data_IF_664523418169
#
_entry.id   IF_664523418169
#
_cell.length_a   1.000
_cell.length_b   1.000
_cell.length_c   1.000
_cell.angle_alpha   90.00
_cell.angle_beta   90.00
_cell.angle_gamma   90.00
#
_symmetry.space_group_name_H-M   'P 1'
#
loop_
_entity.id
_entity.type
_entity.pdbx_description
1 polymer ?
#
# COMPACT_ATOMS: atom_id res chain seq x y z
N UNK A 1 6.13 21.92 -9.89
CA UNK A 1 5.65 21.76 -8.24
C UNK A 1 6.21 20.95 -7.52
N UNK A 2 6.66 21.30 -6.17
CA UNK A 2 7.41 20.49 -5.05
C UNK A 2 5.91 19.09 -5.13
N UNK A 3 6.37 18.25 -5.29
CA UNK A 3 5.46 16.97 -5.19
C UNK A 3 5.41 16.86 -3.55
N UNK A 4 4.02 16.78 -3.18
CA UNK A 4 3.88 17.05 -1.57
C UNK A 4 4.45 15.22 -1.35
N UNK A 5 5.15 14.98 0.24
CA UNK A 5 5.46 14.60 0.97
C UNK A 5 4.49 13.62 0.92
N UNK A 6 4.67 12.33 1.00
CA UNK A 6 2.81 10.89 1.79
C UNK A 6 2.24 11.78 2.49
N UNK A 7 3.03 11.92 3.88
CA UNK A 7 2.17 12.51 5.03
C UNK A 7 1.13 13.44 4.52
N UNK A 8 1.78 14.32 3.82
CA UNK A 8 0.60 15.74 3.50
C UNK A 8 -0.02 14.84 2.38
N UNK A 9 0.22 14.43 1.63
CA UNK A 9 -0.58 13.75 0.87
C UNK A 9 -1.95 12.82 1.48
N UNK A 10 -1.12 11.72 2.50
CA UNK A 10 -2.47 11.11 3.03
C UNK A 10 -3.41 11.95 4.14
N UNK A 11 -2.81 13.17 4.40
CA UNK A 11 -3.32 14.40 5.37
C UNK A 11 -4.74 14.56 4.29
N UNK A 12 -4.48 15.30 2.81
CA UNK A 12 -5.32 15.63 2.37
C UNK A 12 -6.71 14.45 2.50
N UNK A 13 -6.23 13.62 1.74
CA UNK A 13 -6.93 12.37 1.26
C UNK A 13 -7.91 11.79 2.19
N UNK A 14 -7.30 11.73 3.40
CA UNK A 14 -7.90 11.16 4.70
C UNK A 14 -9.05 12.11 5.51
N UNK A 15 -8.60 13.43 4.88
CA UNK A 15 -9.44 14.56 5.44
C UNK A 15 -8.99 14.93 6.48
N UNK A 16 -7.82 14.74 7.08
CA UNK A 16 -7.10 15.27 8.32
C UNK A 16 -7.42 13.84 9.64
N UNK A 17 -7.79 12.89 8.97
CA UNK A 17 -8.22 11.79 10.06
C UNK A 17 -6.62 10.77 10.22
N UNK A 18 -6.13 11.85 11.41
CA UNK A 18 -4.91 11.00 11.71
C UNK A 18 -4.74 9.81 12.20
N UNK A 19 -5.60 9.15 12.95
CA UNK A 19 -5.24 7.51 12.98
C UNK A 19 -5.51 6.63 11.62
N UNK A 20 -6.26 7.47 10.67
CA UNK A 20 -5.93 6.37 9.27
C UNK A 20 -5.41 6.93 8.38
N UNK A 21 -4.33 7.87 8.71
CA UNK A 21 -3.14 8.47 8.51
C UNK A 21 -1.95 7.49 8.37
N UNK A 22 -1.88 7.52 10.29
CA UNK A 22 -0.55 6.84 11.06
C UNK A 22 -0.92 5.36 10.88
N UNK A 23 -2.41 4.43 10.43
CA UNK A 23 -2.72 3.38 10.22
C UNK A 23 -2.06 2.88 8.38
N UNK A 24 -2.29 3.83 7.74
CA UNK A 24 -1.77 3.47 6.18
C UNK A 24 -0.25 3.80 6.11
N UNK A 25 0.76 4.59 6.51
CA UNK A 25 1.69 4.68 7.06
C UNK A 25 2.57 3.64 7.61
N UNK A 26 1.90 3.08 8.72
CA UNK A 26 2.30 1.80 9.48
C UNK A 26 2.63 0.41 8.43
N UNK A 27 1.08 0.58 7.43
CA UNK A 27 0.57 -0.66 6.82
C UNK A 27 2.27 -0.27 5.54
N UNK A 28 2.60 1.16 4.99
CA UNK A 28 3.40 1.30 3.59
C UNK A 28 4.80 0.47 4.46
N UNK A 29 5.31 1.17 5.50
CA UNK A 29 6.17 0.57 6.40
C UNK A 29 6.06 -0.66 5.99
N UNK A 30 5.12 -1.68 6.55
CA UNK A 30 5.07 -3.27 6.60
C UNK A 30 5.84 -3.49 5.43
N UNK A 31 4.49 -3.37 4.37
CA UNK A 31 5.17 -3.45 3.03
C UNK A 31 5.98 -3.38 2.30
N UNK A 32 6.81 -2.17 2.39
CA UNK A 32 8.18 -2.46 2.34
C UNK A 32 9.34 -2.92 2.68
N UNK A 33 9.55 -3.38 4.01
CA UNK A 33 9.72 -4.56 4.88
C UNK A 33 9.89 -6.19 3.89
N UNK A 34 8.59 -6.10 3.61
CA UNK A 34 8.14 -7.33 3.12
C UNK A 34 8.77 -7.60 1.77
N UNK A 35 9.02 -6.34 0.93
CA UNK A 35 9.79 -6.25 -0.48
C UNK A 35 11.30 -6.19 -0.03
N UNK A 36 11.70 -5.56 0.86
CA UNK A 36 13.07 -5.80 0.84
C UNK A 36 13.53 -7.29 1.50
N UNK A 37 12.94 -7.80 2.07
CA UNK A 37 13.12 -9.55 2.38
C UNK A 37 12.57 -10.51 1.06
N UNK A 38 11.85 -10.36 0.88
CA UNK A 38 11.59 -10.91 -0.63
C UNK A 38 12.67 -10.87 -1.71
N UNK A 39 12.64 -9.60 -2.26
CA UNK A 39 13.66 -9.79 -3.27
C UNK A 39 15.34 -9.25 -3.08
N UNK A 40 15.50 -9.68 -1.55
CA UNK A 40 17.35 -9.68 -1.08
C UNK A 40 17.82 -8.27 -1.80
N UNK A 41 17.35 -7.04 -2.34
CA UNK A 41 18.02 -6.13 -2.89
C UNK A 41 18.66 -5.13 -2.15
N UNK A 42 18.36 -5.20 -1.26
CA UNK A 42 18.84 -4.08 0.15
C UNK A 42 18.91 -4.94 1.42
N UNK A 43 20.10 -4.51 1.92
CA UNK A 43 20.26 -5.23 3.44
C UNK A 43 19.69 -4.87 4.72
N UNK A 44 18.66 -5.90 5.42
CA UNK A 44 17.90 -5.85 6.33
C UNK A 44 18.12 -6.36 7.52
N UNK A 45 18.11 -5.80 8.84
CA UNK A 45 18.64 -6.09 9.90
C UNK A 45 17.33 -6.64 10.73
N UNK A 46 17.80 -7.51 11.21
CA UNK A 46 16.89 -8.41 12.45
C UNK A 46 16.05 -7.20 13.85
N UNK A 47 16.73 -6.47 13.66
CA UNK A 47 15.58 -5.14 14.58
C UNK A 47 15.10 -4.70 13.86
N UNK A 48 15.01 -4.29 12.09
CA UNK A 48 13.77 -3.80 11.28
C UNK A 48 13.10 -4.55 11.28
N UNK A 49 13.05 -6.24 11.12
CA UNK A 49 12.09 -7.29 10.81
C UNK A 49 11.93 -7.56 12.52
N UNK A 50 12.33 -7.59 13.44
CA UNK A 50 11.36 -7.26 15.06
C UNK A 50 10.31 -6.27 14.74
N UNK A 51 10.74 -4.69 14.46
CA UNK A 51 9.83 -4.10 14.75
C UNK A 51 8.92 -4.03 13.73
N UNK A 52 8.62 -4.74 12.60
CA UNK A 52 8.06 -5.08 11.48
C UNK A 52 6.67 -6.05 11.99
N UNK A 53 7.05 -7.20 12.39
CA UNK A 53 6.18 -7.87 13.73
C UNK A 53 5.92 -7.03 14.47
N UNK A 54 6.21 -6.20 15.51
CA UNK A 54 5.83 -5.80 16.70
C UNK A 54 5.15 -4.79 15.94
N UNK A 55 4.97 -3.72 14.83
CA UNK A 55 3.81 -2.93 13.83
C UNK A 55 2.82 -4.20 13.07
N UNK A 56 2.66 -4.69 13.38
CA UNK A 56 2.10 -5.47 11.88
C UNK A 56 1.22 -6.56 12.98
N UNK A 57 1.50 -6.82 14.38
CA UNK A 57 0.69 -7.44 15.27
C UNK A 57 0.29 -7.11 16.37
N UNK A 58 0.71 -5.62 17.23
CA UNK A 58 0.56 -5.05 18.43
C UNK A 58 0.11 -3.89 17.42
N UNK A 59 0.65 -3.07 16.79
CA UNK A 59 0.35 -1.54 17.19
C UNK A 59 -0.93 -1.41 16.14
N UNK A 60 -0.81 -1.84 14.80
CA UNK A 60 -1.84 -1.91 13.84
C UNK A 60 -3.09 -2.39 14.39
N UNK A 61 -3.23 -3.10 15.05
CA UNK A 61 -4.58 -3.89 15.74
C UNK A 61 -5.15 -2.87 16.76
N UNK A 62 -3.78 -1.86 16.74
CA UNK A 62 -4.42 -1.21 18.28
C UNK A 62 -4.86 0.31 18.07
N UNK A 63 -4.42 0.85 16.72
CA UNK A 63 -4.59 1.76 16.12
C UNK A 63 -6.85 2.26 16.01
N UNK A 64 -6.58 3.40 16.25
CA UNK A 64 -8.03 3.55 16.68
C UNK A 64 -8.80 3.07 15.67
N UNK A 65 -8.83 3.73 14.10
CA UNK A 65 -9.21 3.73 12.80
C UNK A 65 -9.22 2.09 12.41
N UNK A 66 -7.85 1.32 12.58
CA UNK A 66 -8.27 -0.05 12.12
C UNK A 66 -9.25 -0.92 13.06
N UNK A 67 -9.28 -0.49 14.32
CA UNK A 67 -10.48 -1.27 14.94
C UNK A 67 -11.47 -1.05 14.93
N UNK A 68 -11.98 0.24 14.63
CA UNK A 68 -13.00 0.87 14.25
C UNK A 68 -13.59 0.45 12.74
N UNK A 69 -12.83 -0.11 11.71
CA UNK A 69 -13.44 -0.20 10.53
C UNK A 69 -12.63 -2.10 10.14
N UNK A 70 -12.10 -2.61 11.56
CA UNK A 70 -11.63 -3.79 11.04
C UNK A 70 -12.18 -4.51 9.31
N UNK A 71 -13.35 -4.84 10.14
CA UNK A 71 -14.21 -5.46 9.37
C UNK A 71 -14.47 -5.24 7.60
N UNK A 72 -13.89 -4.20 7.70
CA UNK A 72 -13.33 -3.59 6.06
C UNK A 72 -12.32 -3.72 5.34
N UNK A 73 -11.38 -3.00 6.83
CA UNK A 73 -9.66 -3.07 6.24
C UNK A 73 -9.35 -4.56 6.54
N UNK A 74 -9.48 -5.61 6.85
CA UNK A 74 -8.35 -6.46 7.28
C UNK A 74 -8.52 -7.19 6.30
N UNK A 75 -9.86 -8.05 5.33
CA UNK A 75 -10.16 -8.11 3.90
C UNK A 75 -9.29 -7.57 3.15
N UNK A 76 -9.58 -6.32 3.01
CA UNK A 76 -8.62 -5.60 1.87
C UNK A 76 -7.43 -5.90 2.09
N UNK A 77 -6.55 -5.80 2.69
CA UNK A 77 -5.04 -6.17 3.32
C UNK A 77 -5.25 -7.43 3.06
N UNK A 78 -5.66 -8.75 3.25
CA UNK A 78 -5.19 -9.92 2.84
C UNK A 78 -5.72 -9.81 1.42
N UNK A 79 -6.43 -9.41 0.72
CA UNK A 79 -7.03 -9.34 -0.97
C UNK A 79 -5.42 -8.55 -1.38
N UNK A 80 -4.92 -7.37 -1.02
CA UNK A 80 -3.33 -6.96 -1.38
C UNK A 80 -2.02 -7.27 -0.97
N UNK A 81 -1.86 -8.47 -0.24
CA UNK A 81 -1.51 -9.40 0.36
C UNK A 81 -0.83 -10.31 -1.17
N UNK A 82 -2.07 -11.14 -1.12
CA UNK A 82 -2.66 -12.07 -2.04
C UNK A 82 -2.13 -11.35 -3.43
N UNK A 83 -2.81 -10.23 -3.76
CA UNK A 83 -2.21 -10.12 -5.03
C UNK A 83 -0.61 -9.37 -5.41
N UNK A 84 -0.25 -9.13 -4.51
CA UNK A 84 1.37 -8.79 -4.46
C UNK A 84 1.68 -10.29 -4.89
N UNK A 85 1.85 -10.98 -3.82
CA UNK A 85 2.35 -12.35 -3.76
C UNK A 85 1.97 -13.30 -5.38
N UNK A 86 1.21 -13.20 -5.91
CA UNK A 86 1.05 -13.27 -7.21
C UNK A 86 1.29 -12.60 -8.35
N UNK A 87 2.09 -11.13 -8.49
CA UNK A 87 2.34 -10.06 -8.79
C UNK A 87 3.95 -11.04 -8.76
N UNK A 88 4.63 -11.02 -7.80
CA UNK A 88 6.03 -11.64 -7.28
C UNK A 88 6.28 -12.89 -8.58
N UNK A 89 5.19 -13.56 -8.23
CA UNK A 89 5.14 -15.17 -9.22
C UNK A 89 5.38 -14.88 -10.93
N UNK A 90 4.09 -14.29 -11.41
CA UNK A 90 4.01 -13.67 -12.22
C UNK A 90 5.19 -12.98 -12.50
N UNK A 91 5.91 -12.00 -12.31
CA UNK A 91 7.09 -11.16 -12.66
C UNK A 91 8.19 -12.06 -12.36
N UNK A 92 8.53 -13.22 -11.99
CA UNK A 92 9.47 -14.14 -12.01
C UNK A 92 9.31 -15.50 -13.22
N UNK A 93 7.98 -15.83 -13.52
CA UNK A 93 7.45 -16.36 -15.04
C UNK A 93 7.92 -15.91 -15.81
N UNK A 94 8.57 -14.35 -16.05
CA UNK A 94 8.69 -13.85 -16.96
C UNK A 94 7.94 -13.88 -18.24
N UNK A 95 7.08 -14.20 -18.83
CA UNK A 95 6.16 -14.13 -19.68
C UNK A 95 5.68 -12.46 -19.69
N UNK A 96 5.61 -12.16 -21.17
CA UNK A 96 4.97 -10.97 -21.21
C UNK A 96 3.72 -10.56 -20.48
N UNK A 97 2.87 -11.23 -20.93
CA UNK A 97 1.27 -11.07 -20.53
C UNK A 97 1.36 -11.17 -18.84
N UNK A 98 2.15 -11.81 -17.92
CA UNK A 98 2.22 -12.25 -16.74
C UNK A 98 2.91 -11.04 -16.08
N UNK A 99 4.20 -9.91 -17.18
CA UNK A 99 4.73 -9.10 -16.55
C UNK A 99 3.81 -7.80 -16.48
N UNK A 100 2.75 -7.81 -17.48
CA UNK A 100 1.50 -6.77 -17.49
C UNK A 100 0.91 -7.15 -16.41
N UNK A 101 0.08 -8.31 -15.75
CA UNK A 101 -0.71 -8.53 -14.95
C UNK A 101 0.23 -8.07 -13.18
N UNK A 102 1.30 -8.43 -13.02
CA UNK A 102 2.16 -7.68 -11.99
C UNK A 102 2.14 -6.36 -12.09
N UNK A 103 2.79 -6.11 -12.68
CA UNK A 103 2.29 -3.90 -12.88
C UNK A 103 1.16 -4.00 -12.21
N UNK A 104 -0.07 -4.12 -12.88
CA UNK A 104 -1.40 -3.84 -12.19
C UNK A 104 -1.38 -4.35 -10.72
N UNK A 105 -0.97 -5.62 -10.09
CA UNK A 105 -1.78 -6.31 -9.04
C UNK A 105 -0.75 -5.44 -8.19
N UNK A 106 0.63 -4.60 -8.07
CA UNK A 106 1.26 -4.18 -7.55
C UNK A 106 0.59 -2.68 -6.92
N UNK A 107 -0.41 -1.95 -7.59
CA UNK A 107 -1.24 -1.17 -7.19
C UNK A 107 -2.36 -1.45 -6.60
N UNK A 108 -2.43 -2.67 -6.07
CA UNK A 108 -3.79 -2.78 -5.59
C UNK A 108 -3.49 -2.31 -3.81
N UNK A 109 -2.37 -2.48 -3.42
CA UNK A 109 -2.39 -1.74 -2.03
C UNK A 109 -2.53 0.27 -1.61
N UNK A 110 -2.36 0.38 -3.29
CA UNK A 110 -3.59 1.99 -3.19
C UNK A 110 -5.03 1.59 -3.11
N UNK A 111 -5.92 0.93 -3.26
CA UNK A 111 -7.20 0.40 -2.97
C UNK A 111 -7.34 0.74 -1.51
N UNK A 112 -6.57 0.25 -1.05
CA UNK A 112 -6.73 0.46 0.48
C UNK A 112 -7.12 1.80 1.18
N UNK A 113 -6.37 2.96 0.69
CA UNK A 113 -6.46 3.89 0.68
C UNK A 113 -7.39 4.47 0.62
N UNK A 114 -7.87 4.48 -0.79
CA UNK A 114 -9.26 4.54 -1.77
C UNK A 114 -10.71 3.99 -0.28
N UNK A 115 -10.70 3.28 0.22
CA UNK A 115 -11.46 2.56 1.27
C UNK A 115 -11.22 3.33 1.78
N UNK A 116 -9.97 3.93 3.23
CA UNK A 116 -9.76 4.91 3.84
C UNK A 116 -10.61 6.05 3.55
N UNK A 117 -10.32 6.51 2.63
CA UNK A 117 -11.14 7.92 1.99
C UNK A 117 -12.85 7.62 2.29
N UNK A 118 -13.20 6.52 1.52
CA UNK A 118 -14.58 6.10 1.49
C UNK A 118 -15.09 6.07 3.20
N UNK A 119 -14.67 5.57 4.16
CA UNK A 119 -14.69 5.33 5.72
C UNK A 119 -15.04 6.89 6.22
N UNK A 120 -14.14 7.75 5.84
CA UNK A 120 -14.27 9.10 6.15
C UNK A 120 -14.98 10.45 5.49
N UNK A 121 -15.22 9.81 4.47
CA UNK A 121 -15.18 10.79 3.46
C UNK A 121 -16.90 10.69 2.37
N UNK A 122 -16.89 9.16 2.76
CA UNK A 122 -18.18 9.04 1.72
C UNK A 122 -17.84 8.35 0.57
N UNK A 123 -18.92 8.17 -0.08
CA UNK A 123 -18.84 7.81 -1.97
C UNK A 123 -18.44 8.46 -2.60
N UNK A 124 -19.11 9.83 -2.26
CA UNK A 124 -18.42 11.35 -2.90
C UNK A 124 -17.03 11.73 -3.06
N UNK A 125 -16.72 11.44 -1.85
CA UNK A 125 -15.16 11.63 -1.63
C UNK A 125 -14.04 10.79 -2.00
N UNK A 126 -14.23 9.28 -2.00
CA UNK A 126 -13.46 8.39 -2.63
C UNK A 126 -13.71 8.48 -3.69
N UNK A 127 -14.72 9.04 -5.07
CA UNK A 127 -14.81 9.04 -6.27
C UNK A 127 -13.61 10.24 -7.05
N UNK A 128 -14.15 11.65 -5.82
CA UNK A 128 -13.21 12.55 -5.96
C UNK A 128 -11.93 12.47 -6.29
N UNK A 129 -11.58 11.67 -4.81
CA UNK A 129 -10.06 11.23 -4.70
C UNK A 129 -8.59 10.25 -5.36
N UNK A 130 -9.65 9.52 -5.47
CA UNK A 130 -9.77 7.58 -6.07
C UNK A 130 -8.51 7.85 -7.50
N UNK A 131 -8.29 8.53 -8.43
CA UNK A 131 -7.79 8.86 -9.24
C UNK A 131 -6.41 9.23 -8.73
N UNK A 132 -6.71 10.61 -8.17
CA UNK A 132 -5.55 11.44 -7.56
C UNK A 132 -4.45 10.32 -6.63
N UNK A 133 -5.30 9.30 -5.77
CA UNK A 133 -4.26 8.41 -4.97
C UNK A 133 -3.45 7.67 -5.65
N UNK A 134 -4.19 7.18 -6.97
CA UNK A 134 -3.64 5.60 -8.01
C UNK A 134 -2.20 6.57 -8.59
N UNK A 135 -2.40 7.91 -9.12
CA UNK A 135 -1.32 8.44 -9.94
C UNK A 135 -0.01 9.24 -8.98
N UNK A 136 -0.52 9.03 -7.33
CA UNK A 136 0.26 9.72 -6.30
C UNK A 136 1.40 8.22 -6.10
N UNK A 137 0.62 6.86 -5.87
CA UNK A 137 1.32 6.05 -5.35
C UNK A 137 2.14 5.25 -6.39
N UNK A 138 1.71 5.66 -7.98
CA UNK A 138 1.94 4.69 -8.87
C UNK A 138 2.35 5.19 -10.13
N UNK A 139 3.47 6.44 -9.65
CA UNK A 139 4.14 7.57 -10.82
C UNK A 139 5.03 6.27 -11.79
N UNK A 140 5.36 5.40 -11.34
CA UNK A 140 5.92 4.70 -12.46
C UNK A 140 5.15 3.93 -13.75
N UNK A 141 5.52 4.20 -14.82
CA UNK A 141 4.84 4.02 -16.30
C UNK A 141 5.11 2.22 -16.43
N UNK A 142 4.63 1.55 -17.16
CA UNK A 142 4.12 -0.25 -17.65
C UNK A 142 5.70 -0.22 -18.21
N UNK A 143 5.93 0.72 -19.44
CA UNK A 143 7.49 0.54 -19.94
C UNK A 143 8.75 0.68 -19.12
N UNK A 144 8.82 2.04 -18.04
CA UNK A 144 9.71 1.62 -17.05
C UNK A 144 10.23 0.84 -16.24
N UNK A 145 9.16 0.34 -15.80
CA UNK A 145 9.04 -0.75 -14.81
C UNK A 145 9.64 -2.27 -15.29
N UNK A 146 8.77 -1.85 -16.61
CA UNK A 146 9.63 -3.69 -17.61
C UNK A 146 10.60 -3.42 -18.22
N UNK A 147 11.30 -2.38 -18.00
CA UNK A 147 13.00 -2.06 -18.25
C UNK A 147 13.69 -2.06 -17.32
N UNK A 148 13.50 -1.87 -15.73
CA UNK A 148 13.92 -2.13 -14.43
C UNK A 148 13.91 -3.24 -13.69
N UNK A 149 13.32 -4.42 -14.43
CA UNK A 149 12.95 -5.63 -13.79
C UNK A 149 14.54 -6.54 -14.13
#
# INVERSE_FOLDING_TARGET
MQRINQHEFLMQVLRGNADAVEMCEQIFQVSQVIDDLVDQDKPITSAEVIKTFWVALIELPANPFYRRHELVIRPLMAGALQDWTDSVSLEREGDVHGKHLAFVLRDQLTSLVIQCAYLVGGYKWMQEIGVPVRRYFHDEGLIEYINNL
#
